data_IF_544454276041
#
_entry.id   IF_544454276041
#
_cell.length_a   1.000
_cell.length_b   1.000
_cell.length_c   1.000
_cell.angle_alpha   90.00
_cell.angle_beta   90.00
_cell.angle_gamma   90.00
#
_symmetry.space_group_name_H-M   'P 1'
#
loop_
_entity.id
_entity.type
_entity.pdbx_description
1 polymer ?
#
# COMPACT_ATOMS: atom_id res chain seq x y z
N UNK A 1 -1.93 0.70 -1.65
CA UNK A 1 -1.24 1.34 -2.36
C UNK A 1 -0.95 1.60 -3.77
N UNK A 2 -1.35 2.63 -4.65
CA UNK A 2 -2.34 2.40 -5.92
C UNK A 2 -2.49 3.66 -6.50
N UNK A 3 -1.68 4.42 -7.73
CA UNK A 3 -1.51 5.97 -7.83
C UNK A 3 -2.62 6.66 -7.79
N UNK A 4 -3.97 5.62 -8.20
CA UNK A 4 -4.95 6.41 -8.48
C UNK A 4 -5.60 6.88 -6.76
N UNK A 5 -5.75 8.25 -6.76
CA UNK A 5 -6.02 8.67 -5.58
C UNK A 5 -7.83 8.39 -4.88
N UNK A 6 -8.33 8.33 -6.36
CA UNK A 6 -9.67 8.06 -5.90
C UNK A 6 -9.95 6.94 -5.25
N UNK A 7 -9.26 6.05 -5.54
CA UNK A 7 -9.18 4.68 -5.27
C UNK A 7 -8.74 4.48 -3.99
N UNK A 8 -7.63 4.72 -3.68
CA UNK A 8 -7.34 4.78 -2.52
C UNK A 8 -8.09 5.55 -1.28
N UNK A 9 -8.82 6.64 -1.51
CA UNK A 9 -9.69 7.19 -0.61
C UNK A 9 -10.98 6.15 -0.62
N UNK A 10 -11.72 5.56 -1.88
CA UNK A 10 -12.85 4.86 -1.50
C UNK A 10 -12.22 3.79 -0.88
N UNK A 11 -11.32 3.04 -0.61
CA UNK A 11 -10.58 1.96 0.11
C UNK A 11 -10.67 2.42 1.74
N UNK A 12 -9.97 3.18 2.21
CA UNK A 12 -9.56 4.05 3.33
C UNK A 12 -11.02 3.89 3.74
N UNK A 13 -11.42 4.75 3.23
CA UNK A 13 -12.78 5.24 4.11
C UNK A 13 -13.77 3.81 4.09
N UNK A 14 -13.66 3.14 3.67
CA UNK A 14 -14.26 1.99 3.32
C UNK A 14 -13.86 1.08 4.73
N UNK A 15 -12.88 0.55 4.95
CA UNK A 15 -12.22 -0.01 5.88
C UNK A 15 -12.19 0.84 7.30
N UNK A 16 -11.58 2.44 7.18
CA UNK A 16 -11.55 3.34 8.56
C UNK A 16 -13.35 3.26 8.91
N UNK A 17 -14.31 2.96 8.36
CA UNK A 17 -15.72 2.55 8.82
C UNK A 17 -15.73 1.40 9.19
N UNK A 18 -15.38 0.62 8.65
CA UNK A 18 -15.05 -0.54 9.60
C UNK A 18 -14.17 -0.61 10.95
N UNK A 19 -13.71 0.26 11.59
CA UNK A 19 -12.57 0.49 12.50
C UNK A 19 -11.46 0.15 12.32
N UNK A 20 -10.84 -0.22 11.12
CA UNK A 20 -9.31 -0.61 10.70
C UNK A 20 -8.67 1.03 10.40
N UNK A 21 -7.45 0.65 11.23
CA UNK A 21 -6.11 1.73 10.67
C UNK A 21 -5.69 1.60 9.64
N UNK A 22 -5.54 2.59 8.69
CA UNK A 22 -5.39 2.35 7.34
C UNK A 22 -4.24 3.46 7.33
N UNK A 23 -3.41 3.33 6.51
CA UNK A 23 -2.11 3.89 6.16
C UNK A 23 -2.50 3.70 4.20
N UNK A 24 -2.65 4.92 3.73
CA UNK A 24 -2.44 4.50 2.30
C UNK A 24 -1.46 5.60 1.28
N UNK A 25 -1.13 5.15 0.06
CA UNK A 25 0.44 5.59 -0.70
C UNK A 25 -0.54 5.23 -2.21
N UNK A 26 -0.05 7.06 -2.50
CA UNK A 26 -0.14 6.95 -4.21
C UNK A 26 1.07 7.24 -4.60
N UNK A 27 2.15 6.98 -4.35
CA UNK A 27 3.30 7.06 -4.65
C UNK A 27 4.31 6.04 -3.99
N UNK A 28 4.82 4.83 -4.98
CA UNK A 28 5.15 3.54 -4.52
C UNK A 28 6.39 3.72 -3.84
N UNK A 29 7.28 4.99 -4.37
CA UNK A 29 8.70 5.45 -3.65
C UNK A 29 8.14 5.66 -1.71
N UNK A 30 7.64 6.97 -1.76
CA UNK A 30 6.67 7.35 -0.89
C UNK A 30 6.41 6.02 0.51
N UNK A 31 5.88 4.84 -0.78
CA UNK A 31 5.40 3.69 0.39
C UNK A 31 6.34 2.80 1.44
N UNK A 32 7.77 2.46 0.31
CA UNK A 32 8.55 1.70 0.33
C UNK A 32 9.49 2.53 2.09
N UNK A 33 9.69 4.14 1.46
CA UNK A 33 10.67 4.53 2.28
C UNK A 33 9.97 4.85 4.00
N UNK A 34 8.50 4.91 4.01
CA UNK A 34 7.74 5.13 5.17
C UNK A 34 6.98 3.69 5.74
N UNK A 35 7.29 2.33 4.72
CA UNK A 35 6.91 1.26 5.55
C UNK A 35 7.82 0.68 6.56
N UNK A 36 6.56 0.21 7.48
CA UNK A 36 7.21 -0.32 9.00
C UNK A 36 7.23 -1.92 8.93
N UNK A 37 8.19 -2.67 9.13
CA UNK A 37 8.47 -4.23 9.25
C UNK A 37 7.55 -4.40 10.27
N UNK A 38 6.51 -5.54 10.02
CA UNK A 38 6.35 -6.28 11.54
C UNK A 38 5.17 -5.38 12.32
N UNK A 39 4.54 -4.64 11.27
CA UNK A 39 3.38 -3.60 11.58
C UNK A 39 2.31 -3.64 10.74
N UNK A 40 2.46 -3.68 9.91
CA UNK A 40 0.88 -3.91 8.93
C UNK A 40 0.07 -5.99 8.97
N UNK A 41 -0.70 -6.04 9.46
CA UNK A 41 -1.97 -7.04 9.06
C UNK A 41 -1.85 -7.78 7.69
N UNK A 42 -2.06 -6.66 6.88
CA UNK A 42 -3.00 -6.45 5.68
C UNK A 42 -2.01 -5.59 4.69
N UNK A 43 -1.58 -5.75 3.12
CA UNK A 43 -1.24 -4.56 2.32
C UNK A 43 -2.01 -4.97 1.05
N UNK A 44 -2.73 -4.32 0.61
CA UNK A 44 -4.00 -4.01 -0.71
C UNK A 44 -2.49 -3.27 -1.62
N UNK A 45 -2.47 -4.00 -3.08
CA UNK A 45 -1.44 -3.39 -3.73
C UNK A 45 -1.91 -3.62 -5.13
N UNK A 46 -2.09 -2.59 -5.95
CA UNK A 46 -2.27 -2.56 -7.10
C UNK A 46 -1.31 -2.82 -8.27
N UNK A 47 -1.48 -3.57 -9.34
CA UNK A 47 -0.66 -4.42 -10.18
C UNK A 47 0.26 -3.57 -11.15
N UNK A 48 -0.85 -2.53 -11.84
CA UNK A 48 -0.82 -1.97 -12.55
C UNK A 48 0.04 -0.07 -12.81
N UNK A 49 0.80 0.03 -11.82
CA UNK A 49 0.96 1.16 -11.48
C UNK A 49 1.89 1.80 -12.39
N UNK A 50 2.36 3.20 -12.89
CA UNK A 50 3.08 3.29 -14.36
C UNK A 50 4.41 3.02 -13.97
N UNK A 51 4.87 3.59 -12.59
CA UNK A 51 6.40 3.82 -12.69
C UNK A 51 6.77 2.88 -12.15
N UNK A 52 5.89 1.49 -11.02
CA UNK A 52 6.60 0.30 -10.47
C UNK A 52 5.63 -0.57 -10.82
N UNK A 53 6.26 -1.93 -11.04
CA UNK A 53 5.13 -3.32 -11.07
C UNK A 53 5.01 -3.38 -10.08
N UNK A 54 4.05 -3.32 -9.41
CA UNK A 54 3.22 -3.91 -8.17
C UNK A 54 4.01 -5.31 -7.76
N UNK A 55 3.84 -6.33 -8.55
CA UNK A 55 4.56 -7.52 -8.59
C UNK A 55 6.11 -7.41 -7.30
N UNK A 56 6.75 -6.60 -8.38
CA UNK A 56 8.20 -6.17 -7.54
C UNK A 56 8.12 -5.30 -6.60
N UNK A 57 6.97 -4.18 -6.07
CA UNK A 57 7.07 -3.53 -4.81
C UNK A 57 7.25 -4.61 -3.79
N UNK A 58 5.32 -5.56 -4.42
CA UNK A 58 5.30 -6.80 -3.08
C UNK A 58 6.52 -8.00 -2.65
N UNK A 59 7.12 -7.61 -3.91
CA UNK A 59 8.76 -8.87 -3.26
C UNK A 59 9.72 -7.89 -2.34
N UNK A 60 9.79 -6.49 -2.73
CA UNK A 60 10.67 -5.51 -1.74
C UNK A 60 9.92 -5.28 -0.54
N UNK A 61 8.94 -5.40 -0.26
CA UNK A 61 8.34 -5.38 1.04
C UNK A 61 7.94 -6.39 1.49
N UNK A 62 7.59 -8.07 0.91
CA UNK A 62 8.44 -9.23 1.88
C UNK A 62 9.71 -9.29 2.45
N UNK A 63 10.49 -8.69 1.13
CA UNK A 63 12.41 -8.91 1.44
C UNK A 63 12.34 -7.68 2.97
N UNK A 64 11.55 -7.42 3.43
CA UNK A 64 11.70 -5.95 4.21
C UNK A 64 10.93 -6.25 5.44
N UNK A 65 10.24 -7.27 5.72
CA UNK A 65 9.32 -7.68 6.74
C UNK A 65 9.45 -9.25 7.40
N UNK A 66 10.18 -9.82 6.36
CA UNK A 66 11.39 -10.78 6.89
C UNK A 66 12.42 -10.62 7.74
#
# INVERSE_FOLDING_TARGET
MDDEQDITTVIKTGLENDGYQVDTFNDPAKAIAQFKPNYYSLIILDVRMPNINGLSLAKLIWEKDD
#
